data_IF_395628750533
#
_entry.id   IF_395628750533
#
_cell.length_a   1.000
_cell.length_b   1.000
_cell.length_c   1.000
_cell.angle_alpha   90.00
_cell.angle_beta   90.00
_cell.angle_gamma   90.00
#
_symmetry.space_group_name_H-M   'P 1'
#
loop_
_entity.id
_entity.type
_entity.pdbx_description
1 polymer ?
#
# COMPACT_ATOMS: atom_id res chain seq x y z
N UNK A 1 25.73 -11.08 24.53
CA UNK A 1 24.96 -10.78 23.33
C UNK A 1 25.96 -10.52 22.16
N UNK A 2 26.12 -11.06 21.24
CA UNK A 2 26.92 -9.77 20.12
C UNK A 2 25.58 -8.94 18.73
N UNK A 3 25.85 -7.94 18.75
CA UNK A 3 25.09 -6.96 17.87
C UNK A 3 25.17 -7.06 16.72
N UNK A 4 24.44 -6.82 15.83
CA UNK A 4 24.60 -6.96 14.32
C UNK A 4 25.09 -5.69 14.29
N UNK A 5 26.18 -4.97 13.45
CA UNK A 5 26.81 -3.88 12.76
C UNK A 5 25.99 -3.71 11.37
N UNK A 6 24.70 -4.11 11.00
CA UNK A 6 24.03 -4.16 9.92
C UNK A 6 23.25 -2.85 10.34
N UNK A 7 23.38 -1.83 9.28
CA UNK A 7 22.29 -0.52 9.31
C UNK A 7 21.26 -1.52 9.33
N UNK A 8 19.81 -1.44 9.68
CA UNK A 8 18.30 -1.33 9.61
C UNK A 8 17.41 -0.50 9.59
N UNK A 9 16.70 -0.54 8.49
CA UNK A 9 15.17 0.12 8.63
C UNK A 9 14.41 -0.49 9.67
N UNK A 10 13.49 0.56 10.20
CA UNK A 10 11.70 0.49 10.90
C UNK A 10 10.87 1.26 10.25
N UNK A 11 10.22 0.53 9.46
CA UNK A 11 8.63 0.71 8.54
C UNK A 11 7.47 0.62 9.45
N UNK A 12 7.31 2.07 9.18
CA UNK A 12 5.96 1.79 9.95
C UNK A 12 4.71 1.19 8.86
N UNK A 13 3.73 0.09 9.77
CA UNK A 13 2.73 -0.16 8.96
C UNK A 13 1.57 0.51 9.16
N UNK A 14 0.61 0.76 7.49
CA UNK A 14 -0.79 1.00 7.26
C UNK A 14 -1.53 0.22 7.14
N UNK A 15 -2.18 -0.62 7.51
CA UNK A 15 -3.00 -1.99 7.24
C UNK A 15 -3.88 -1.00 6.51
N UNK A 16 -5.39 -1.98 5.77
CA UNK A 16 -6.40 -1.68 5.31
C UNK A 16 -7.62 -1.42 6.93
N UNK A 17 -8.14 -0.54 7.18
CA UNK A 17 -8.56 0.03 8.17
C UNK A 17 -10.15 -0.66 8.39
N UNK A 18 -10.57 -1.47 7.27
CA UNK A 18 -12.36 -2.24 7.30
C UNK A 18 -11.82 -3.78 7.30
N UNK A 19 -10.52 -4.24 7.39
CA UNK A 19 -10.04 -5.87 7.32
C UNK A 19 -9.62 -6.15 5.58
N UNK A 20 -8.84 -6.88 5.73
CA UNK A 20 -8.21 -7.13 4.37
C UNK A 20 -9.14 -8.13 3.59
N UNK A 21 -8.56 -7.72 2.00
CA UNK A 21 -9.46 -8.24 1.16
C UNK A 21 -10.88 -8.10 1.00
N UNK A 22 -11.42 -6.96 1.71
CA UNK A 22 -12.68 -5.96 1.79
C UNK A 22 -12.84 -5.02 1.31
N UNK A 23 -12.71 -4.79 0.16
CA UNK A 23 -12.55 -2.89 -0.14
C UNK A 23 -14.18 -2.43 -0.69
N UNK A 24 -15.09 -3.28 -0.53
CA UNK A 24 -16.88 -3.14 0.20
C UNK A 24 -16.81 -2.40 1.14
N UNK A 25 -16.13 -2.73 2.24
CA UNK A 25 -16.54 -2.40 3.12
C UNK A 25 -16.05 -0.98 3.75
N UNK A 26 -14.95 -0.34 2.86
CA UNK A 26 -14.02 1.13 2.80
C UNK A 26 -15.03 2.41 2.91
N UNK A 27 -14.97 3.17 4.43
CA UNK A 27 -15.57 4.27 4.79
C UNK A 27 -14.86 5.22 4.54
N UNK A 28 -14.71 5.83 4.00
CA UNK A 28 -13.60 7.13 3.61
C UNK A 28 -12.99 7.95 5.14
N UNK A 29 -14.00 8.60 5.34
CA UNK A 29 -13.96 9.29 6.19
C UNK A 29 -13.45 8.35 7.88
N UNK A 30 -13.95 7.57 7.98
CA UNK A 30 -13.21 6.54 9.19
C UNK A 30 -11.87 6.00 8.89
N UNK A 31 -11.44 5.53 7.90
CA UNK A 31 -10.40 4.84 7.10
C UNK A 31 -9.13 6.17 7.61
N UNK A 32 -9.75 7.50 7.08
CA UNK A 32 -8.73 8.82 7.36
C UNK A 32 -8.34 8.62 8.98
N UNK A 33 -9.62 8.75 9.60
CA UNK A 33 -9.37 9.00 11.30
C UNK A 33 -8.56 7.92 12.01
N UNK A 34 -8.60 6.32 11.14
CA UNK A 34 -7.71 5.03 11.80
C UNK A 34 -6.06 5.36 11.19
N UNK A 35 -6.40 5.43 10.11
CA UNK A 35 -4.87 5.55 9.46
C UNK A 35 -4.26 6.63 9.94
N UNK A 36 -4.40 7.94 10.75
CA UNK A 36 -4.15 9.42 10.72
C UNK A 36 -3.76 8.42 12.33
N UNK A 37 -4.68 8.17 12.94
CA UNK A 37 -4.31 7.33 14.79
C UNK A 37 -3.14 6.44 14.99
N UNK A 38 -3.01 5.55 13.31
CA UNK A 38 -1.85 4.95 13.30
C UNK A 38 -0.89 5.45 12.88
N UNK A 39 -0.31 6.42 11.93
CA UNK A 39 0.55 7.13 11.82
C UNK A 39 1.08 8.11 12.79
N UNK A 40 0.57 8.52 13.55
CA UNK A 40 0.46 9.73 14.41
C UNK A 40 1.51 8.72 15.96
N UNK A 41 1.06 7.78 15.89
CA UNK A 41 1.45 6.74 17.07
C UNK A 41 3.11 6.05 16.38
N UNK A 42 2.98 5.66 15.40
CA UNK A 42 4.65 5.56 14.39
C UNK A 42 4.99 6.31 14.34
N UNK A 43 5.06 7.53 13.90
CA UNK A 43 6.19 8.46 13.12
C UNK A 43 7.09 9.07 13.84
N UNK A 44 7.63 9.10 15.23
CA UNK A 44 8.37 9.62 15.98
C UNK A 44 9.65 7.91 16.05
N UNK A 45 9.20 6.70 15.28
CA UNK A 45 9.93 5.72 15.67
C UNK A 45 10.26 5.06 14.41
N UNK A 46 9.74 5.75 12.94
CA UNK A 46 10.00 4.82 11.81
C UNK A 46 10.86 5.76 11.07
N UNK A 47 11.62 4.94 10.16
CA UNK A 47 12.49 5.36 9.24
C UNK A 47 11.41 5.56 7.71
N UNK A 48 10.72 4.47 7.50
CA UNK A 48 10.16 4.46 6.20
C UNK A 48 8.43 4.14 6.79
N UNK A 49 7.56 4.20 5.41
CA UNK A 49 6.15 3.94 5.70
C UNK A 49 5.98 2.89 4.79
N UNK A 50 5.45 2.19 5.13
CA UNK A 50 4.33 0.89 4.48
C UNK A 50 3.32 0.57 4.66
N UNK A 51 2.70 1.37 3.41
CA UNK A 51 0.86 0.62 3.02
C UNK A 51 0.87 -0.79 2.80
N UNK A 52 0.37 -1.33 3.70
CA UNK A 52 0.27 -3.49 3.03
C UNK A 52 -1.08 -3.96 2.88
N UNK A 53 -1.22 -4.59 1.43
CA UNK A 53 -2.40 -5.04 1.76
C UNK A 53 -3.60 -4.32 1.67
N UNK A 54 -3.57 -2.71 0.48
CA UNK A 54 -4.29 -2.03 0.60
C UNK A 54 -5.04 -2.86 -1.43
N UNK A 55 -6.47 -2.65 -0.57
CA UNK A 55 -7.38 -3.54 -1.41
C UNK A 55 -7.86 -2.72 -2.88
N UNK A 56 -7.86 -1.27 -2.58
CA UNK A 56 -8.53 -0.50 -3.48
C UNK A 56 -7.45 0.80 -3.68
N UNK A 57 -7.94 1.34 -4.81
CA UNK A 57 -7.45 2.86 -5.11
C UNK A 57 -8.05 3.67 -4.32
N UNK A 58 -9.30 3.95 -3.75
CA UNK A 58 -9.88 4.44 -2.70
C UNK A 58 -9.37 4.58 -1.58
N UNK A 59 -8.89 3.17 -1.11
CA UNK A 59 -8.20 3.20 0.15
C UNK A 59 -6.60 3.72 0.30
N UNK A 60 -5.65 3.62 -0.88
CA UNK A 60 -4.30 4.26 -1.07
C UNK A 60 -4.54 6.02 -1.25
N UNK A 61 -5.91 6.24 -1.91
CA UNK A 61 -6.19 7.77 -1.66
C UNK A 61 -5.94 8.41 -0.25
N UNK A 62 -6.93 7.86 0.43
CA UNK A 62 -6.82 8.12 1.82
C UNK A 62 -5.23 7.87 2.70
N UNK A 63 -4.44 6.41 2.69
CA UNK A 63 -3.88 6.36 3.28
C UNK A 63 -2.52 7.58 2.45
N UNK A 64 -2.50 7.73 1.39
CA UNK A 64 -1.42 8.87 0.88
C UNK A 64 -1.38 10.05 1.04
N UNK A 65 -3.11 10.64 1.40
CA UNK A 65 -2.98 11.76 2.09
C UNK A 65 -2.99 11.35 3.73
N UNK A 66 -2.98 10.54 4.61
CA UNK A 66 -2.23 10.85 5.99
C UNK A 66 -0.71 10.61 5.57
N UNK A 67 -0.17 10.29 4.48
CA UNK A 67 1.12 9.97 4.91
C UNK A 67 1.76 11.51 4.21
N UNK A 68 1.31 12.01 3.54
CA UNK A 68 1.74 13.46 3.02
C UNK A 68 2.05 14.19 3.84
N UNK A 69 2.07 14.08 4.92
CA UNK A 69 2.45 14.50 6.53
C UNK A 69 3.46 14.51 7.14
N UNK A 70 4.76 13.77 6.22
CA UNK A 70 6.14 12.89 6.63
C UNK A 70 6.70 13.31 5.30
N UNK A 71 8.27 13.74 5.53
CA UNK A 71 8.68 13.68 4.40
C UNK A 71 9.48 12.50 3.89
N UNK A 72 9.46 11.15 5.06
CA UNK A 72 9.82 10.03 4.80
C UNK A 72 9.29 9.30 3.49
N UNK A 73 10.32 8.38 3.18
CA UNK A 73 9.49 7.44 2.20
C UNK A 73 8.87 6.46 1.84
N UNK A 74 7.51 6.26 1.48
CA UNK A 74 6.45 5.75 1.72
C UNK A 74 6.08 5.07 0.78
N UNK A 75 5.61 3.38 0.79
CA UNK A 75 5.71 2.65 -0.28
C UNK A 75 3.80 2.24 0.01
N UNK A 76 3.52 1.93 -1.12
CA UNK A 76 1.89 1.07 -1.35
C UNK A 76 2.13 -0.04 -1.77
N UNK A 77 1.87 -1.20 -1.21
CA UNK A 77 1.46 -2.42 -1.28
C UNK A 77 0.34 -2.75 -1.38
N UNK A 78 -0.26 -3.04 -2.70
CA UNK A 78 -1.62 -3.80 -3.13
C UNK A 78 -1.22 -5.08 -3.29
N UNK A 79 -2.66 -5.87 -2.96
CA UNK A 79 -3.21 -6.67 -2.40
C UNK A 79 -4.27 -6.83 -3.86
N UNK A 80 -3.87 -8.23 -4.70
CA UNK A 80 -4.40 -8.46 -5.94
C UNK A 80 -5.72 -9.38 -6.24
N UNK A 81 -6.45 -9.89 -7.03
CA UNK A 81 -7.58 -11.19 -7.31
C UNK A 81 -6.92 -12.21 -7.31
N UNK A 82 -7.08 -13.11 -6.56
CA UNK A 82 -6.01 -14.39 -6.80
C UNK A 82 -6.80 -15.26 -7.94
N UNK A 83 -7.01 -14.51 -9.12
CA UNK A 83 -7.40 -15.42 -10.49
C UNK A 83 -6.37 -15.32 -11.74
N UNK A 84 -5.68 -15.82 -11.65
CA UNK A 84 -4.52 -15.76 -13.01
C UNK A 84 -5.14 -15.20 -14.37
N UNK A 85 -5.65 -13.53 -14.29
CA UNK A 85 -5.97 -13.03 -15.52
C UNK A 85 -4.93 -12.04 -15.68
N UNK A 86 -5.00 -11.60 -17.21
CA UNK A 86 -4.41 -10.47 -17.59
C UNK A 86 -5.17 -9.20 -18.49
N UNK A 87 -5.37 -8.34 -17.90
CA UNK A 87 -4.71 -7.36 -16.77
C UNK A 87 -4.86 -7.66 -15.32
N UNK A 88 -3.64 -8.00 -14.60
CA UNK A 88 -4.34 -8.04 -13.42
C UNK A 88 -4.85 -6.83 -12.31
N UNK A 89 -5.59 -6.87 -11.55
CA UNK A 89 -6.54 -6.38 -10.72
C UNK A 89 -6.53 -5.97 -9.32
N UNK A 90 -6.56 -4.92 -8.91
CA UNK A 90 -6.67 -5.40 -7.51
C UNK A 90 -7.72 -5.58 -6.39
N UNK A 91 -8.26 -6.32 -5.80
CA UNK A 91 -9.53 -7.09 -5.17
C UNK A 91 -10.73 -5.95 -5.40
N UNK A 92 -11.07 -4.34 -5.33
CA UNK A 92 -11.91 -3.95 -6.04
C UNK A 92 -12.39 -4.29 -8.07
N UNK A 93 -11.24 -4.69 -8.30
CA UNK A 93 -11.56 -4.89 -9.69
C UNK A 93 -10.79 -3.68 -10.09
N UNK A 94 -10.04 -2.80 -10.05
CA UNK A 94 -9.38 -1.78 -10.82
C UNK A 94 -8.21 -2.33 -11.43
N UNK A 95 -7.37 -1.69 -12.19
CA UNK A 95 -6.62 -1.91 -12.95
C UNK A 95 -5.47 -1.69 -12.04
N UNK A 96 -4.61 -2.42 -12.35
CA UNK A 96 -3.01 -2.32 -11.56
C UNK A 96 -2.25 -0.90 -12.58
N UNK A 97 -2.56 -0.98 -13.76
CA UNK A 97 -2.27 0.50 -14.35
C UNK A 97 -2.86 1.64 -13.82
N UNK A 98 -3.83 1.41 -13.45
CA UNK A 98 -4.89 2.68 -13.27
C UNK A 98 -4.12 3.12 -11.52
N UNK A 99 -4.20 1.94 -10.39
CA UNK A 99 -3.35 2.46 -9.55
C UNK A 99 -2.18 2.94 -9.73
N UNK A 100 -1.55 2.67 -10.43
CA UNK A 100 -0.10 3.42 -10.85
C UNK A 100 -0.43 4.63 -11.14
N UNK A 101 -1.30 5.12 -12.18
CA UNK A 101 -1.47 6.36 -12.61
C UNK A 101 -2.13 7.29 -11.39
N UNK A 102 -2.59 6.54 -10.39
CA UNK A 102 -2.83 7.23 -9.02
C UNK A 102 -2.07 7.32 -8.39
N UNK A 103 -1.10 6.50 -7.88
CA UNK A 103 0.20 7.01 -7.39
C UNK A 103 0.95 7.95 -7.47
N UNK A 104 1.42 7.99 -9.12
CA UNK A 104 2.56 9.34 -9.71
C UNK A 104 1.72 10.47 -9.56
N UNK A 105 0.85 10.62 -9.01
CA UNK A 105 -0.56 11.84 -8.16
C UNK A 105 0.43 12.47 -6.63
N UNK A 106 0.71 11.56 -6.47
CA UNK A 106 1.37 11.21 -4.50
C UNK A 106 2.66 11.66 -4.88
N UNK A 107 3.14 11.44 -2.94
CA UNK A 107 4.60 11.73 -2.98
C UNK A 107 4.92 10.25 -2.96
N UNK A 108 4.31 8.98 -3.12
CA UNK A 108 5.11 7.40 -3.03
C UNK A 108 5.95 7.25 -3.73
N UNK A 109 6.91 6.60 -2.81
CA UNK A 109 8.20 6.49 -3.22
C UNK A 109 8.27 5.49 -4.39
N UNK A 110 7.01 4.16 -3.95
CA UNK A 110 6.77 3.38 -4.80
C UNK A 110 6.15 2.24 -4.77
N UNK A 111 5.56 1.09 -5.91
CA UNK A 111 4.35 0.64 -5.73
C UNK A 111 5.01 -0.64 -5.32
N UNK A 112 4.50 -1.54 -4.33
CA UNK A 112 4.91 -3.34 -4.24
C UNK A 112 3.21 -3.90 -4.22
N UNK A 113 3.58 -5.27 -4.39
CA UNK A 113 2.21 -6.03 -4.24
C UNK A 113 2.83 -6.90 -3.02
N UNK A 114 1.87 -7.48 -2.16
CA UNK A 114 1.83 -8.59 -0.61
C UNK A 114 0.17 -9.27 -0.82
N UNK A 115 0.73 -10.34 0.45
CA UNK A 115 -0.61 -10.93 0.63
C UNK A 115 -1.74 -11.37 -0.93
N UNK A 116 -0.95 -12.24 -1.95
CA UNK A 116 -1.72 -12.52 -3.38
C UNK A 116 -0.47 -13.85 -3.74
N UNK A 117 -1.46 -14.46 -4.70
CA UNK A 117 -0.48 -15.65 -5.15
C UNK A 117 0.69 -15.15 -5.81
N UNK A 118 1.49 -15.78 -5.87
CA UNK A 118 2.57 -15.63 -6.71
C UNK A 118 2.16 -15.32 -8.64
N UNK A 119 1.54 -16.12 -9.05
CA UNK A 119 1.04 -15.77 -10.08
C UNK A 119 0.53 -14.46 -10.76
N UNK A 120 -0.12 -14.24 -9.79
CA UNK A 120 -0.90 -12.70 -10.19
C UNK A 120 0.34 -11.29 -9.57
N UNK A 121 0.75 -11.64 -8.87
CA UNK A 121 1.87 -10.74 -8.37
C UNK A 121 3.01 -10.26 -9.53
N UNK A 122 3.60 -11.92 -10.28
CA UNK A 122 4.62 -11.93 -11.18
C UNK A 122 3.45 -11.11 -12.69
N UNK A 123 2.25 -11.22 -13.12
CA UNK A 123 1.69 -10.19 -13.55
C UNK A 123 1.64 -8.97 -13.57
N UNK A 124 1.12 -8.86 -12.62
CA UNK A 124 1.35 -7.29 -11.67
C UNK A 124 2.55 -6.60 -12.24
N UNK A 125 3.87 -6.93 -11.89
CA UNK A 125 4.70 -6.32 -11.98
C UNK A 125 5.52 -6.20 -13.47
N UNK A 126 4.81 -7.25 -14.62
CA UNK A 126 4.93 -6.91 -15.83
C UNK A 126 4.10 -5.71 -16.66
N UNK A 127 2.84 -5.55 -16.10
CA UNK A 127 1.83 -4.34 -16.25
C UNK A 127 2.17 -2.90 -15.42
N UNK A 128 2.87 -2.86 -14.47
CA UNK A 128 3.55 -1.79 -13.95
C UNK A 128 4.60 -0.95 -14.49
N UNK A 129 5.37 -1.91 -15.63
CA UNK A 129 6.42 -1.81 -16.22
C UNK A 129 6.41 -1.58 -17.80
N UNK A 130 4.97 -1.08 -18.19
CA UNK A 130 4.26 -1.18 -19.22
C UNK A 130 3.61 0.25 -18.78
N UNK A 131 3.53 1.01 -17.53
CA UNK A 131 3.24 1.90 -17.67
C UNK A 131 3.67 3.25 -17.60
#
# INVERSE_FOLDING_TARGET
MTESQKEVLVAGSIPPAFGSYRPDLFEEKKAFEISDTLFKAQEPHVDIWLAETVASIAEAEVITKVLSKTDKPSYISYTLIDEVDEPARLRSGELVTDAVEQLLTTNASGIFFNCSIPEVVEQAIKDVNQA
#
